data_IF_391527476061
#
_entry.id   IF_391527476061
#
_cell.length_a   1.000
_cell.length_b   1.000
_cell.length_c   1.000
_cell.angle_alpha   90.00
_cell.angle_beta   90.00
_cell.angle_gamma   90.00
#
_symmetry.space_group_name_H-M   'P 1'
#
loop_
_entity.id
_entity.type
_entity.pdbx_description
1 polymer ?
#
# COMPACT_ATOMS: atom_id res chain seq x y z
N UNK A 1 20.43 5.66 21.21
CA UNK A 1 19.23 6.39 20.90
C UNK A 1 18.31 6.26 21.71
N UNK A 2 17.86 7.32 21.94
CA UNK A 2 16.04 7.38 22.87
C UNK A 2 15.53 6.80 21.97
N UNK A 3 15.30 6.62 20.26
CA UNK A 3 14.17 5.84 19.27
C UNK A 3 14.33 4.57 19.89
N UNK A 4 15.35 3.76 20.35
CA UNK A 4 15.63 2.59 20.91
C UNK A 4 15.11 1.83 21.62
N UNK A 5 14.57 3.26 22.39
CA UNK A 5 14.02 2.89 24.13
C UNK A 5 12.51 3.22 23.87
N UNK A 6 12.21 4.18 23.20
CA UNK A 6 11.14 4.52 22.75
C UNK A 6 10.13 3.15 22.02
N UNK A 7 10.64 2.57 21.01
CA UNK A 7 10.68 0.87 20.55
C UNK A 7 10.13 -0.46 21.60
N UNK A 8 11.56 -0.03 22.29
CA UNK A 8 11.34 -1.43 23.44
C UNK A 8 9.82 -0.86 24.22
N UNK A 9 9.77 0.49 24.64
CA UNK A 9 8.62 0.70 25.45
C UNK A 9 7.32 0.26 25.36
N UNK A 10 7.48 0.63 23.78
CA UNK A 10 6.05 -0.09 22.71
C UNK A 10 5.97 -1.70 22.46
N UNK A 11 6.85 -2.90 22.78
CA UNK A 11 6.92 -4.03 22.45
C UNK A 11 6.36 -4.52 24.10
N UNK A 12 7.03 -3.70 24.54
CA UNK A 12 6.63 -4.52 26.71
C UNK A 12 5.01 -4.13 26.43
N UNK A 13 4.62 -3.18 26.17
CA UNK A 13 2.88 -2.80 26.50
C UNK A 13 1.95 -3.70 25.63
N UNK A 14 2.62 -4.35 24.64
CA UNK A 14 1.74 -5.27 23.17
C UNK A 14 1.90 -6.67 24.10
N UNK A 15 3.11 -7.20 24.89
CA UNK A 15 3.27 -8.24 25.38
C UNK A 15 2.26 -8.58 26.56
N UNK A 16 1.89 -7.63 27.37
CA UNK A 16 1.22 -7.22 28.75
C UNK A 16 -0.23 -7.66 28.83
N UNK A 17 -1.08 -7.32 27.15
CA UNK A 17 -2.19 -7.44 26.94
C UNK A 17 -3.12 -8.42 26.63
N UNK A 18 -2.26 -9.35 26.90
CA UNK A 18 -3.04 -11.04 26.78
C UNK A 18 -2.87 -11.60 27.81
N UNK A 19 -4.24 -11.03 28.34
CA UNK A 19 -4.93 -11.91 29.66
C UNK A 19 -6.52 -11.30 29.64
N UNK A 20 -7.05 -12.42 30.04
CA UNK A 20 -7.98 -12.49 30.89
C UNK A 20 -9.50 -11.70 29.74
N UNK A 21 -10.47 -12.95 29.15
CA UNK A 21 -11.76 -12.99 29.46
C UNK A 21 -12.66 -11.95 29.56
N UNK A 22 -13.81 -11.91 28.33
CA UNK A 22 -15.12 -12.08 28.79
C UNK A 22 -15.89 -11.02 29.25
N UNK A 23 -16.10 -9.76 28.67
CA UNK A 23 -17.11 -8.98 28.95
C UNK A 23 -17.50 -8.06 27.79
N UNK A 24 -19.03 -7.97 27.83
CA UNK A 24 -19.68 -7.29 26.71
C UNK A 24 -19.38 -5.75 27.06
N UNK A 25 -18.31 -4.87 26.52
CA UNK A 25 -18.39 -3.46 26.31
C UNK A 25 -18.86 -3.17 25.00
N UNK A 26 -19.57 -1.98 24.85
CA UNK A 26 -19.61 -1.08 23.70
C UNK A 26 -18.25 -0.97 22.91
N UNK A 27 -17.48 -1.19 22.03
CA UNK A 27 -16.14 -0.32 21.70
C UNK A 27 -16.37 1.01 21.74
N UNK A 28 -15.16 1.74 22.03
CA UNK A 28 -14.78 2.96 22.17
C UNK A 28 -14.75 3.33 20.79
N UNK A 29 -14.82 4.39 19.81
CA UNK A 29 -14.70 4.74 18.35
C UNK A 29 -12.93 3.91 18.35
N UNK A 30 -12.50 3.90 17.34
CA UNK A 30 -11.15 3.04 17.12
C UNK A 30 -10.28 4.47 17.01
N UNK A 31 -9.26 4.96 17.92
CA UNK A 31 -8.03 5.69 17.37
C UNK A 31 -7.88 6.15 15.80
N UNK A 32 -8.17 7.31 15.53
CA UNK A 32 -7.61 7.53 14.11
C UNK A 32 -6.22 7.32 14.12
N UNK A 33 -5.83 6.81 12.89
CA UNK A 33 -4.29 6.65 12.87
C UNK A 33 -3.43 8.00 12.74
N UNK A 34 -2.12 8.13 12.68
CA UNK A 34 -1.51 9.56 13.49
C UNK A 34 -0.77 9.38 11.69
N UNK A 35 -1.76 9.39 10.65
CA UNK A 35 -1.35 9.29 9.27
C UNK A 35 -2.18 10.13 8.60
N UNK A 36 -2.15 11.60 8.42
CA UNK A 36 -2.75 12.32 7.46
C UNK A 36 -2.47 11.78 5.87
N UNK A 37 -3.36 10.98 5.26
CA UNK A 37 -2.74 11.27 3.95
C UNK A 37 -3.48 12.18 3.25
N UNK A 38 -2.77 12.98 3.14
CA UNK A 38 -3.03 14.40 2.36
C UNK A 38 -3.93 13.79 0.83
N UNK A 39 -4.80 14.56 1.25
CA UNK A 39 -5.31 13.77 -0.58
C UNK A 39 -5.01 14.61 -2.10
N UNK A 40 -3.94 15.54 -1.57
CA UNK A 40 -3.05 16.18 -2.68
C UNK A 40 -2.02 15.88 -2.95
N UNK A 41 -1.84 14.74 -3.79
CA UNK A 41 -0.73 14.48 -4.26
C UNK A 41 0.42 15.38 -5.16
N UNK A 42 0.81 16.61 -4.52
CA UNK A 42 1.93 17.45 -5.62
C UNK A 42 2.95 16.36 -5.47
N UNK A 43 4.06 16.80 -6.18
CA UNK A 43 4.94 16.43 -6.21
C UNK A 43 5.74 15.86 -4.78
N UNK A 44 6.34 17.16 -4.24
CA UNK A 44 7.12 17.13 -3.09
C UNK A 44 6.29 16.00 -2.36
N UNK A 45 5.30 15.55 -1.86
CA UNK A 45 4.39 14.81 -1.14
C UNK A 45 5.08 13.09 -1.76
N UNK A 46 5.28 13.25 -2.90
CA UNK A 46 5.72 11.55 -3.42
C UNK A 46 7.19 11.55 -2.69
N UNK A 47 8.19 12.83 -3.42
CA UNK A 47 9.30 12.87 -2.91
C UNK A 47 9.80 12.22 -1.33
N UNK A 48 9.25 13.24 -0.74
CA UNK A 48 9.25 13.27 0.75
C UNK A 48 8.93 11.63 1.36
N UNK A 49 7.80 10.94 0.67
CA UNK A 49 7.48 9.87 0.60
C UNK A 49 9.08 8.63 0.42
N UNK A 50 9.29 9.54 -0.78
CA UNK A 50 11.20 8.21 -1.33
C UNK A 50 11.43 8.40 -0.47
N UNK A 51 12.01 9.70 0.00
CA UNK A 51 13.14 10.12 0.80
C UNK A 51 13.14 9.35 2.26
N UNK A 52 11.94 9.73 2.78
CA UNK A 52 11.73 8.68 4.57
C UNK A 52 11.81 7.46 4.04
N UNK A 53 11.52 6.43 3.25
CA UNK A 53 11.56 5.32 2.85
C UNK A 53 12.66 4.94 2.46
N UNK A 54 13.75 5.28 1.74
CA UNK A 54 15.03 5.55 1.38
C UNK A 54 15.84 5.59 2.72
N UNK A 55 15.74 6.74 4.22
CA UNK A 55 16.06 6.83 4.96
C UNK A 55 16.60 5.73 5.63
N UNK A 56 14.90 4.97 6.17
CA UNK A 56 14.79 3.88 7.00
C UNK A 56 15.44 2.94 6.77
N UNK A 57 15.38 2.57 5.28
CA UNK A 57 16.03 1.10 4.26
C UNK A 57 17.55 1.44 4.79
N UNK A 58 17.80 2.69 4.67
CA UNK A 58 19.47 2.95 4.92
C UNK A 58 19.96 2.89 6.46
N UNK A 59 19.47 3.46 6.85
CA UNK A 59 19.69 3.69 8.38
C UNK A 59 19.19 2.57 9.42
N UNK A 60 18.06 1.76 9.13
CA UNK A 60 17.85 0.65 10.19
C UNK A 60 17.81 -0.03 9.43
N UNK A 61 17.61 -0.45 8.19
CA UNK A 61 18.14 -1.46 6.94
C UNK A 61 19.18 -1.79 7.25
N UNK A 62 20.00 -1.10 7.36
CA UNK A 62 21.58 -1.13 7.30
C UNK A 62 22.16 -1.22 5.63
N UNK A 63 21.33 -0.78 4.84
CA UNK A 63 21.35 -0.80 3.34
C UNK A 63 22.41 0.13 2.50
N UNK A 64 22.78 -0.22 1.42
CA UNK A 64 23.97 0.88 1.16
C UNK A 64 23.15 1.75 0.43
N UNK A 65 23.04 3.16 0.38
CA UNK A 65 22.02 4.34 -0.29
C UNK A 65 21.49 3.48 -1.67
N UNK A 66 22.22 2.68 -2.78
CA UNK A 66 21.41 2.73 -3.80
C UNK A 66 20.35 1.21 -3.26
N UNK A 67 20.75 0.90 -2.45
CA UNK A 67 20.00 -0.82 -2.55
C UNK A 67 18.57 -0.24 -1.66
N UNK A 68 18.87 1.27 -0.61
CA UNK A 68 17.67 1.53 0.17
C UNK A 68 17.07 2.29 -1.09
N UNK A 69 17.40 3.07 -1.78
CA UNK A 69 16.63 3.64 -2.99
C UNK A 69 16.14 2.97 -3.69
N UNK A 70 16.60 1.67 -4.55
CA UNK A 70 16.13 0.55 -5.41
C UNK A 70 15.03 0.43 -4.48
N UNK A 71 14.65 -0.08 -3.38
CA UNK A 71 13.35 -0.43 -2.48
C UNK A 71 12.58 0.35 -2.04
N UNK A 72 13.10 1.71 -1.96
CA UNK A 72 12.41 3.00 -1.60
C UNK A 72 11.47 2.88 -2.89
N UNK A 73 12.14 2.99 -3.95
CA UNK A 73 11.20 2.86 -5.15
C UNK A 73 10.11 2.39 -5.79
N UNK A 74 10.73 0.96 -4.61
CA UNK A 74 9.46 -0.57 -5.17
C UNK A 74 8.31 0.20 -3.97
N UNK A 75 8.42 0.22 -2.79
CA UNK A 75 7.37 0.71 -2.20
C UNK A 75 6.29 1.81 -2.41
N UNK A 76 7.26 3.08 -3.47
CA UNK A 76 6.82 3.62 -3.97
C UNK A 76 5.60 3.52 -4.76
N UNK A 77 5.71 2.52 -5.68
CA UNK A 77 5.13 2.18 -7.08
C UNK A 77 4.15 1.55 -6.07
N UNK A 78 3.98 0.18 -5.39
CA UNK A 78 2.86 -0.10 -4.42
C UNK A 78 1.80 0.90 -3.91
N UNK A 79 2.86 2.05 -3.08
CA UNK A 79 1.98 3.04 -2.42
C UNK A 79 1.13 4.19 -3.86
N UNK A 80 1.65 4.54 -5.37
CA UNK A 80 1.31 4.91 -5.91
C UNK A 80 -0.47 3.85 -6.32
N UNK A 81 0.23 2.92 -6.49
CA UNK A 81 -0.71 1.80 -6.91
C UNK A 81 -1.87 1.63 -6.22
N UNK A 82 -1.47 2.00 -4.66
CA UNK A 82 -2.59 1.90 -3.40
C UNK A 82 -3.72 3.16 -3.58
N UNK A 83 -2.93 4.62 -3.91
CA UNK A 83 -3.40 5.83 -4.08
C UNK A 83 -4.30 6.28 -5.15
N UNK A 84 -3.96 5.38 -6.35
CA UNK A 84 -4.37 5.81 -7.58
C UNK A 84 -5.37 4.63 -7.94
N UNK A 85 -6.78 4.76 -7.53
CA UNK A 85 -7.51 3.52 -7.93
C UNK A 85 -7.35 3.04 -9.77
N UNK A 86 -7.71 2.13 -10.72
CA UNK A 86 -7.72 1.65 -11.74
C UNK A 86 -9.29 2.40 -12.44
N UNK A 87 -9.26 2.52 -13.86
CA UNK A 87 -10.27 3.63 -14.31
C UNK A 87 -11.28 2.35 -14.25
N UNK A 88 -11.95 0.93 -14.39
CA UNK A 88 -12.71 -0.02 -14.47
C UNK A 88 -13.28 -0.10 -12.95
N UNK A 89 -13.88 0.69 -13.09
CA UNK A 89 -14.87 -0.16 -11.49
C UNK A 89 -15.86 -0.74 -11.65
N UNK A 90 -16.39 -1.11 -12.66
CA UNK A 90 -17.33 -2.05 -13.06
C UNK A 90 -17.46 -3.47 -12.52
N UNK A 91 -18.26 -3.77 -11.80
CA UNK A 91 -18.19 -5.22 -10.98
C UNK A 91 -18.41 -6.28 -12.21
N UNK A 92 -19.30 -6.17 -13.54
CA UNK A 92 -18.99 -6.92 -14.06
C UNK A 92 -18.26 -7.11 -15.53
N UNK A 93 -17.13 -6.00 -15.29
CA UNK A 93 -16.08 -6.99 -16.50
C UNK A 93 -14.66 -6.72 -15.99
N UNK A 94 -13.81 -7.14 -16.39
CA UNK A 94 -12.43 -7.69 -16.18
C UNK A 94 -11.89 -6.43 -16.40
N UNK A 95 -11.10 -6.00 -15.41
CA UNK A 95 -10.49 -4.48 -15.78
C UNK A 95 -9.11 -4.60 -16.72
N UNK A 96 -8.46 -5.77 -16.94
CA UNK A 96 -7.71 -6.29 -17.98
C UNK A 96 -8.33 -6.00 -19.19
N UNK A 97 -9.39 -6.91 -20.03
CA UNK A 97 -9.32 -7.34 -21.50
C UNK A 97 -10.35 -6.39 -21.77
N UNK A 98 -11.50 -6.17 -20.91
CA UNK A 98 -12.89 -5.71 -21.07
C UNK A 98 -13.81 -6.58 -21.42
N UNK A 99 -13.61 -7.44 -21.31
CA UNK A 99 -14.74 -8.75 -21.21
C UNK A 99 -15.39 -9.03 -20.09
N UNK A 100 -16.92 -9.38 -20.15
CA UNK A 100 -17.85 -9.80 -18.71
C UNK A 100 -16.52 -11.08 -18.20
N UNK A 101 -16.81 -10.70 -16.72
CA UNK A 101 -15.77 -11.21 -15.88
C UNK A 101 -16.48 -12.61 -15.39
N UNK A 102 -17.80 -13.14 -15.79
CA UNK A 102 -18.07 -14.29 -16.22
C UNK A 102 -18.61 -14.37 -14.38
N UNK A 103 -18.72 -16.22 -14.13
CA UNK A 103 -19.12 -16.03 -12.55
C UNK A 103 -18.07 -15.67 -11.27
N UNK A 104 -18.24 -14.83 -10.61
CA UNK A 104 -17.64 -13.93 -9.20
C UNK A 104 -17.37 -15.97 -9.03
N UNK A 105 -16.22 -15.46 -8.08
CA UNK A 105 -15.51 -16.80 -7.76
C UNK A 105 -15.05 -18.14 -8.28
N UNK A 106 -15.52 -18.03 -9.41
CA UNK A 106 -14.85 -19.40 -10.06
C UNK A 106 -14.42 -19.01 -11.71
N UNK A 107 -14.38 -17.69 -12.47
CA UNK A 107 -13.92 -17.58 -13.40
C UNK A 107 -13.16 -15.92 -13.07
N UNK A 108 -13.59 -15.22 -12.07
CA UNK A 108 -13.72 -13.64 -11.48
C UNK A 108 -12.43 -14.25 -10.41
N UNK A 109 -11.46 -13.34 -10.17
CA UNK A 109 -10.99 -12.83 -9.19
C UNK A 109 -10.73 -11.54 -8.31
N UNK A 110 -11.37 -11.07 -7.56
CA UNK A 110 -10.83 -9.78 -6.91
C UNK A 110 -9.40 -9.53 -6.47
N UNK A 111 -9.46 -8.13 -7.05
CA UNK A 111 -8.25 -7.58 -6.95
C UNK A 111 -7.58 -5.94 -6.23
N UNK A 112 -7.66 -5.85 -5.09
CA UNK A 112 -7.48 -5.11 -4.08
C UNK A 112 -7.02 -3.70 -4.39
N UNK A 113 -7.66 -2.57 -4.66
CA UNK A 113 -6.86 -1.37 -5.69
C UNK A 113 -6.26 -0.37 -4.57
N UNK A 114 -6.10 -0.45 -3.08
CA UNK A 114 -6.46 0.58 -2.45
C UNK A 114 -7.10 2.00 -2.18
N UNK A 115 -7.67 2.42 -0.56
CA UNK A 115 -8.46 2.52 -0.69
C UNK A 115 -9.83 2.35 -0.99
N UNK A 116 -10.10 1.24 -0.38
CA UNK A 116 -11.62 0.64 -0.10
C UNK A 116 -12.20 -0.18 -1.53
N UNK A 117 -11.70 -0.01 -2.60
CA UNK A 117 -12.08 -0.56 -3.68
C UNK A 117 -11.48 -2.16 -4.11
N UNK A 118 -11.90 -2.87 -5.11
CA UNK A 118 -11.83 -3.93 -5.74
C UNK A 118 -12.11 -3.74 -6.61
N UNK A 119 -11.49 -4.43 -7.69
CA UNK A 119 -11.92 -4.81 -9.31
C UNK A 119 -11.75 -6.33 -9.90
N UNK A 120 -12.80 -6.53 -10.49
CA UNK A 120 -12.72 -7.82 -11.02
C UNK A 120 -11.65 -8.26 -12.21
N UNK A 121 -11.06 -9.57 -12.37
CA UNK A 121 -10.38 -9.53 -13.32
C UNK A 121 -10.35 -11.19 -13.48
N UNK A 122 -10.24 -11.99 -15.06
CA UNK A 122 -9.80 -13.76 -14.58
C UNK A 122 -9.36 -13.74 -14.50
N UNK A 123 -8.74 -14.71 -13.90
CA UNK A 123 -7.35 -15.46 -13.34
C UNK A 123 -6.62 -15.26 -14.41
N UNK A 124 -6.41 -15.49 -15.59
CA UNK A 124 -5.24 -15.53 -16.17
C UNK A 124 -5.10 -14.17 -16.74
N UNK A 125 -6.31 -13.17 -16.45
CA UNK A 125 -5.65 -11.81 -16.80
C UNK A 125 -4.72 -11.17 -15.44
N UNK A 126 -4.71 -11.77 -14.57
CA UNK A 126 -4.45 -11.05 -13.34
C UNK A 126 -2.85 -10.58 -13.49
N UNK A 127 -2.09 -11.55 -14.41
CA UNK A 127 -0.39 -10.70 -14.19
C UNK A 127 -0.36 -9.89 -15.54
N UNK A 128 -1.15 -10.05 -16.36
CA UNK A 128 -0.65 -8.69 -17.30
C UNK A 128 -1.78 -7.42 -16.69
N UNK A 129 -2.18 -7.14 -15.97
CA UNK A 129 -3.07 -6.45 -15.11
C UNK A 129 -2.07 -5.98 -14.09
N UNK A 130 -1.34 -6.32 -13.67
CA UNK A 130 0.04 -6.15 -12.64
C UNK A 130 0.89 -5.31 -12.86
N UNK A 131 1.35 -6.47 -13.83
CA UNK A 131 2.24 -5.59 -14.78
C UNK A 131 2.20 -4.00 -15.63
N UNK A 132 0.79 -3.65 -16.00
CA UNK A 132 0.44 -2.60 -16.88
C UNK A 132 0.25 -1.49 -15.57
N UNK A 133 0.05 -2.35 -14.69
CA UNK A 133 -0.50 -1.26 -13.08
C UNK A 133 0.70 -0.80 -12.79
N UNK A 134 1.81 -1.48 -12.17
CA UNK A 134 2.98 -1.17 -12.16
C UNK A 134 4.52 -0.55 -13.07
N UNK A 135 3.93 -0.39 -14.49
CA UNK A 135 3.96 0.45 -15.33
C UNK A 135 3.85 1.51 -15.31
N UNK A 136 2.32 2.14 -15.07
CA UNK A 136 1.64 3.11 -15.22
C UNK A 136 2.41 3.81 -13.89
N UNK A 137 2.19 3.25 -12.16
CA UNK A 137 3.19 4.01 -11.41
C UNK A 137 4.37 4.19 -11.93
N UNK A 138 5.31 3.48 -12.33
CA UNK A 138 6.63 4.12 -12.85
C UNK A 138 6.60 4.92 -13.73
N UNK A 139 5.99 5.11 -14.62
CA UNK A 139 5.69 5.59 -15.34
C UNK A 139 5.34 7.58 -14.91
N UNK A 140 4.55 7.59 -13.91
CA UNK A 140 4.34 8.35 -13.45
C UNK A 140 5.03 9.21 -12.42
N UNK A 141 5.88 7.76 -11.38
CA UNK A 141 7.12 8.49 -10.86
C UNK A 141 8.01 9.20 -11.30
N UNK A 142 8.71 8.63 -12.67
CA UNK A 142 9.62 9.15 -13.09
C UNK A 142 9.26 10.46 -13.26
N UNK A 143 8.05 10.37 -14.25
CA UNK A 143 7.37 12.10 -14.49
C UNK A 143 7.52 12.94 -13.41
N UNK A 144 7.62 12.62 -12.33
CA UNK A 144 7.52 13.64 -11.16
C UNK A 144 9.31 13.73 -10.62
N UNK A 145 10.05 12.82 -11.37
CA UNK A 145 11.17 13.33 -11.00
C UNK A 145 12.05 12.25 -9.47
N UNK A 146 11.14 10.94 -9.52
CA UNK A 146 11.58 10.08 -8.40
C UNK A 146 11.62 8.80 -9.19
N UNK A 147 13.19 8.25 -8.79
CA UNK A 147 13.52 7.61 -9.47
C UNK A 147 15.11 7.38 -9.42
#
# INVERSE_FOLDING_TARGET
>A
SELRSFKAEIVSLLRDGCNESGGSLVSPPAPTPPFGASQSGDSDDWQEWFDERAGILEYEGELTRQEAERQAFEATIIHWMNLTPPQNLDDDHCAQCGDPVGRVGNDAVPCLTGGSGHVWLHHGCHSAWMARRRQQATEALNAMGIG
#
